data_IF_127514130533
#
_entry.id   IF_127514130533
#
_cell.length_a   1.000
_cell.length_b   1.000
_cell.length_c   1.000
_cell.angle_alpha   90.00
_cell.angle_beta   90.00
_cell.angle_gamma   90.00
#
_symmetry.space_group_name_H-M   'P 1'
#
loop_
_entity.id
_entity.type
_entity.pdbx_description
1 polymer ?
#
# COMPACT_ATOMS: atom_id res chain seq x y z
N UNK A 1 -20.12 24.85 60.16
CA UNK A 1 -19.42 24.09 58.90
C UNK A 1 -19.26 24.23 57.78
N UNK A 2 -18.08 24.86 57.34
CA UNK A 2 -17.93 25.10 55.91
C UNK A 2 -18.04 24.02 55.15
N UNK A 3 -19.15 23.96 54.00
CA UNK A 3 -18.82 22.83 52.95
C UNK A 3 -18.23 23.33 51.89
N UNK A 4 -17.12 22.38 51.68
CA UNK A 4 -16.38 22.35 50.38
C UNK A 4 -16.44 22.10 48.97
N UNK A 5 -17.37 22.85 48.45
CA UNK A 5 -17.74 22.64 47.23
C UNK A 5 -16.74 22.38 45.76
N UNK A 6 -16.69 21.08 45.86
CA UNK A 6 -15.85 20.39 44.92
C UNK A 6 -15.89 20.30 43.67
N UNK A 7 -15.52 21.14 42.76
CA UNK A 7 -15.52 21.73 41.26
C UNK A 7 -15.25 20.09 40.90
N UNK A 8 -16.33 20.02 39.59
CA UNK A 8 -15.91 18.78 39.10
C UNK A 8 -15.71 19.25 37.88
N UNK A 9 -14.67 19.13 37.70
CA UNK A 9 -13.66 19.27 36.00
C UNK A 9 -14.37 18.37 35.12
N UNK A 10 -15.05 18.56 34.10
CA UNK A 10 -15.54 18.17 33.06
C UNK A 10 -13.94 17.99 32.74
N UNK A 11 -13.87 16.44 31.67
CA UNK A 11 -12.99 15.58 31.04
C UNK A 11 -12.30 17.29 29.87
N UNK A 12 -11.00 17.17 30.07
CA UNK A 12 -10.78 18.18 28.71
C UNK A 12 -10.76 17.87 27.26
N UNK A 13 -11.82 18.54 26.71
CA UNK A 13 -11.49 18.39 25.26
C UNK A 13 -10.39 17.94 24.35
N UNK A 14 -10.50 16.38 24.13
CA UNK A 14 -9.22 16.76 22.97
C UNK A 14 -9.18 17.52 21.99
N UNK A 15 -7.65 17.85 21.97
CA UNK A 15 -7.30 18.77 20.99
C UNK A 15 -8.21 18.81 19.37
N UNK A 16 -8.37 19.37 18.87
CA UNK A 16 -8.80 19.17 17.36
C UNK A 16 -7.87 18.10 16.47
N UNK A 17 -6.43 18.10 16.51
CA UNK A 17 -6.36 17.81 15.77
C UNK A 17 -5.77 16.03 15.98
N UNK A 18 -6.02 15.85 17.10
CA UNK A 18 -5.93 14.67 17.47
C UNK A 18 -7.43 13.80 17.29
N UNK A 19 -8.48 14.21 17.52
CA UNK A 19 -10.12 14.31 16.71
C UNK A 19 -9.94 13.95 15.13
N UNK A 20 -8.88 14.96 14.31
CA UNK A 20 -9.10 14.96 12.66
C UNK A 20 -8.26 13.70 12.90
N UNK A 21 -6.96 13.15 13.46
CA UNK A 21 -6.54 12.09 13.06
C UNK A 21 -7.23 10.69 13.37
N UNK A 22 -7.99 11.08 14.53
CA UNK A 22 -8.71 9.31 14.54
C UNK A 22 -10.08 9.54 13.09
N UNK A 23 -9.83 10.38 13.16
CA UNK A 23 -11.28 10.54 11.77
C UNK A 23 -10.57 9.76 10.71
N UNK A 24 -9.36 10.03 10.71
CA UNK A 24 -8.78 9.92 9.11
C UNK A 24 -8.44 8.15 9.06
N UNK A 25 -8.21 7.66 11.04
CA UNK A 25 -7.58 6.30 10.76
C UNK A 25 -9.47 5.90 11.25
N UNK A 26 -10.41 5.90 11.58
CA UNK A 26 -11.46 5.16 11.28
C UNK A 26 -11.66 5.36 9.83
N UNK A 27 -11.61 6.46 8.78
CA UNK A 27 -11.96 6.25 7.42
C UNK A 27 -10.82 5.46 7.11
N UNK A 28 -9.84 5.09 7.21
CA UNK A 28 -9.01 4.54 6.63
C UNK A 28 -9.40 2.36 7.02
N UNK A 29 -9.56 2.03 8.44
CA UNK A 29 -9.88 1.61 8.35
C UNK A 29 -11.44 0.86 7.69
N UNK A 30 -12.37 1.81 8.19
CA UNK A 30 -13.49 1.43 7.16
C UNK A 30 -13.74 1.07 5.91
N UNK A 31 -12.40 1.69 4.94
CA UNK A 31 -11.97 0.93 3.55
C UNK A 31 -11.57 -0.19 3.26
N UNK A 32 -10.93 -1.02 4.33
CA UNK A 32 -10.21 -2.69 4.11
C UNK A 32 -11.01 -3.41 3.36
N UNK A 33 -12.61 -3.25 3.72
CA UNK A 33 -13.45 -4.26 3.15
C UNK A 33 -13.14 -4.31 1.46
N UNK A 34 -12.93 -5.27 0.58
CA UNK A 34 -13.24 -5.51 -0.52
C UNK A 34 -13.24 -4.92 -1.87
N UNK A 35 -12.17 -3.49 -1.83
CA UNK A 35 -12.21 -2.59 -3.19
C UNK A 35 -10.89 -2.79 -3.54
N UNK A 36 -10.57 -4.44 -4.62
CA UNK A 36 -9.31 -4.02 -5.06
C UNK A 36 -8.70 -3.15 -6.60
N UNK A 37 -9.93 -2.13 -6.46
CA UNK A 37 -9.93 -1.32 -7.72
C UNK A 37 -8.65 -0.29 -7.33
N UNK A 38 -8.22 0.02 -8.66
CA UNK A 38 -7.16 1.00 -8.96
C UNK A 38 -7.80 2.56 -8.39
N UNK A 39 -9.08 2.83 -8.57
CA UNK A 39 -9.38 4.14 -7.35
C UNK A 39 -9.46 4.08 -6.20
N UNK A 40 -9.52 2.61 -5.73
CA UNK A 40 -9.90 2.63 -4.24
C UNK A 40 -8.70 2.68 -3.97
N UNK A 41 -7.37 2.41 -4.42
CA UNK A 41 -6.12 2.19 -3.87
C UNK A 41 -5.47 4.06 -4.35
N UNK A 42 -6.02 4.62 -4.50
CA UNK A 42 -6.10 5.68 -5.21
C UNK A 42 -6.50 6.81 -3.97
N UNK A 43 -7.45 6.39 -3.45
CA UNK A 43 -8.66 7.08 -2.13
C UNK A 43 -7.83 6.53 -1.10
N UNK A 44 -7.43 5.74 -1.05
CA UNK A 44 -6.40 5.32 -0.09
C UNK A 44 -4.95 5.92 0.53
N UNK A 45 -4.34 5.85 -0.75
CA UNK A 45 -2.93 6.98 -0.88
C UNK A 45 -3.53 8.23 -0.48
N UNK A 46 -4.47 9.07 -1.50
CA UNK A 46 -4.94 9.87 -0.75
C UNK A 46 -5.02 10.54 0.97
N UNK A 47 -6.07 9.06 1.51
CA UNK A 47 -6.44 9.41 2.94
C UNK A 47 -5.29 9.35 3.79
N UNK A 48 -4.13 8.35 3.18
CA UNK A 48 -2.99 8.82 4.01
C UNK A 48 -1.54 9.95 3.82
N UNK A 49 -1.82 10.81 2.79
CA UNK A 49 -1.43 12.01 2.83
C UNK A 49 -2.45 12.84 4.09
N UNK A 50 -3.30 12.84 3.83
CA UNK A 50 -4.33 13.82 4.73
C UNK A 50 -4.06 13.35 6.14
N UNK A 51 -3.64 11.80 6.87
CA UNK A 51 -3.52 11.45 8.05
C UNK A 51 -1.80 11.95 8.09
N UNK A 52 -1.05 11.82 7.33
CA UNK A 52 0.27 12.17 7.77
C UNK A 52 0.45 13.78 7.88
N UNK A 53 -0.05 14.65 7.10
CA UNK A 53 -0.08 15.88 7.30
C UNK A 53 -0.75 16.30 8.75
N UNK A 54 -1.98 15.82 8.88
CA UNK A 54 -2.25 16.09 10.18
C UNK A 54 -1.33 15.51 11.73
N UNK A 55 -0.86 14.49 11.27
CA UNK A 55 0.64 13.75 11.75
C UNK A 55 1.64 14.87 12.47
N UNK A 56 2.06 15.21 10.72
CA UNK A 56 3.20 15.99 11.14
C UNK A 56 2.88 17.57 11.96
N UNK A 57 1.24 18.49 11.67
CA UNK A 57 0.74 19.35 13.08
C UNK A 57 0.73 18.76 14.13
N UNK A 58 0.33 17.45 14.42
CA UNK A 58 0.24 16.70 15.97
C UNK A 58 1.69 16.95 16.11
N UNK A 59 2.88 16.44 15.65
CA UNK A 59 4.27 16.58 16.29
C UNK A 59 4.51 17.83 16.16
N UNK A 60 3.99 19.32 15.87
CA UNK A 60 4.25 20.15 16.20
C UNK A 60 3.90 20.96 16.48
N UNK A 61 3.08 20.26 17.84
CA UNK A 61 2.59 20.73 19.19
C UNK A 61 3.28 21.15 20.43
N UNK A 62 3.51 21.99 21.10
CA UNK A 62 4.13 22.24 22.04
C UNK A 62 4.00 20.86 23.17
N UNK A 63 2.89 20.62 23.33
CA UNK A 63 2.30 19.44 24.41
C UNK A 63 2.98 18.34 24.14
N UNK A 64 2.81 17.91 22.49
CA UNK A 64 3.28 16.51 22.35
C UNK A 64 4.91 16.46 21.69
N UNK A 65 5.37 17.61 21.37
CA UNK A 65 7.09 17.75 21.72
C UNK A 65 7.65 17.22 23.10
N UNK A 66 6.79 18.20 23.88
CA UNK A 66 6.78 18.25 25.51
C UNK A 66 6.96 16.51 25.86
N UNK A 67 5.99 15.93 25.37
CA UNK A 67 5.39 14.21 26.45
C UNK A 67 6.50 13.55 25.49
N UNK A 68 7.21 14.01 24.14
CA UNK A 68 7.54 13.22 23.57
C UNK A 68 9.34 12.91 24.21
N UNK A 69 9.85 14.52 24.30
CA UNK A 69 11.05 14.80 24.86
C UNK A 69 11.39 14.59 26.25
N UNK A 70 10.28 14.88 27.09
CA UNK A 70 10.45 14.34 28.76
C UNK A 70 10.10 12.71 29.10
N UNK A 71 9.88 12.17 28.33
CA UNK A 71 10.29 10.92 28.72
C UNK A 71 11.53 10.41 28.02
N UNK A 72 12.64 10.12 28.17
CA UNK A 72 14.03 9.73 27.68
C UNK A 72 13.74 8.17 27.92
N UNK A 73 12.53 7.56 27.47
CA UNK A 73 12.39 6.21 27.36
C UNK A 73 13.11 5.74 25.72
N UNK A 74 14.41 5.42 25.71
CA UNK A 74 14.86 4.63 24.76
C UNK A 74 14.07 3.45 24.04
N UNK A 75 13.49 2.95 24.28
CA UNK A 75 12.66 1.75 24.00
C UNK A 75 11.44 2.45 23.11
N UNK A 76 10.90 3.28 23.47
CA UNK A 76 9.79 3.49 22.69
C UNK A 76 10.45 4.78 21.55
N UNK A 77 11.58 5.63 21.60
CA UNK A 77 12.50 6.12 20.93
C UNK A 77 12.81 5.57 19.51
N UNK A 78 13.64 4.25 19.74
CA UNK A 78 13.53 3.51 18.85
C UNK A 78 12.58 2.61 18.31
N UNK A 79 11.60 2.48 19.07
CA UNK A 79 10.12 1.72 18.02
C UNK A 79 9.60 3.16 17.00
N UNK A 80 9.73 3.84 17.72
CA UNK A 80 8.90 5.23 16.99
C UNK A 80 9.98 5.34 15.45
N UNK A 81 11.27 5.23 15.87
CA UNK A 81 12.38 5.40 14.54
C UNK A 81 12.25 5.01 13.93
N UNK A 82 12.35 3.23 14.25
CA UNK A 82 12.51 2.06 13.43
C UNK A 82 11.14 1.83 12.52
N UNK A 83 9.84 2.40 13.64
CA UNK A 83 8.43 2.29 12.96
C UNK A 83 8.88 3.26 11.74
N UNK A 84 9.17 4.50 11.52
CA UNK A 84 9.17 5.50 10.33
C UNK A 84 9.83 4.99 9.17
N UNK A 85 11.10 4.35 9.75
CA UNK A 85 12.06 3.79 8.66
C UNK A 85 10.92 2.22 7.93
N UNK A 86 10.00 1.43 8.45
CA UNK A 86 9.64 0.81 7.82
C UNK A 86 8.38 1.51 6.88
N UNK A 87 8.16 2.53 7.82
CA UNK A 87 7.53 2.88 6.60
C UNK A 87 7.70 3.73 5.46
N UNK A 88 9.39 4.37 5.64
CA UNK A 88 9.65 4.53 4.15
C UNK A 88 10.39 3.48 3.40
N UNK A 89 10.84 2.34 3.95
CA UNK A 89 10.97 0.86 3.06
C UNK A 89 9.77 -0.15 2.34
N UNK A 90 8.30 0.46 3.12
CA UNK A 90 7.71 -0.17 2.86
C UNK A 90 6.96 0.75 1.21
N UNK A 91 7.24 1.96 1.43
CA UNK A 91 7.00 2.90 0.04
C UNK A 91 7.59 2.82 -0.47
N UNK A 92 9.25 3.00 -0.64
CA UNK A 92 9.99 2.20 -1.33
C UNK A 92 9.57 1.27 -2.53
N UNK A 93 9.51 0.08 -1.88
CA UNK A 93 9.35 -0.76 -2.35
C UNK A 93 8.09 -1.13 -3.56
N UNK A 94 6.96 -0.29 -2.97
CA UNK A 94 5.76 0.41 -3.67
C UNK A 94 6.29 1.14 -4.64
N UNK A 95 7.14 1.98 -4.66
CA UNK A 95 7.45 2.99 -5.58
C UNK A 95 8.55 2.42 -6.85
N UNK A 96 9.16 1.56 -6.68
CA UNK A 96 10.26 0.23 -6.83
C UNK A 96 9.38 -0.56 -7.88
N UNK A 97 8.40 -1.18 -7.49
CA UNK A 97 7.87 -1.82 -8.32
C UNK A 97 6.71 -1.53 -9.27
N UNK A 98 6.15 -0.07 -8.97
CA UNK A 98 5.40 1.00 -10.15
C UNK A 98 6.55 1.44 -11.20
N UNK A 99 7.45 2.29 -10.81
CA UNK A 99 8.55 2.03 -11.74
C UNK A 99 9.00 1.07 -12.63
N UNK A 100 8.94 -0.18 -12.08
CA UNK A 100 9.69 -1.05 -12.92
C UNK A 100 8.45 -1.27 -13.57
N UNK A 101 7.56 -1.77 -13.69
CA UNK A 101 6.34 -1.99 -14.25
C UNK A 101 5.95 -0.54 -15.42
N UNK A 102 5.97 0.87 -14.87
CA UNK A 102 6.11 1.60 -16.10
C UNK A 102 7.10 1.63 -17.27
N UNK A 103 8.11 1.43 -16.99
CA UNK A 103 9.51 1.05 -17.63
C UNK A 103 8.65 0.08 -18.65
N UNK A 104 8.70 -1.47 -18.24
CA UNK A 104 8.16 -1.96 -18.85
C UNK A 104 6.78 -2.12 -19.83
N UNK A 105 5.58 -1.36 -19.22
CA UNK A 105 4.95 -1.19 -20.22
C UNK A 105 5.32 -0.13 -21.37
N UNK A 106 6.22 0.57 -21.25
CA UNK A 106 6.43 1.91 -21.91
C UNK A 106 7.17 1.32 -23.39
N UNK A 107 8.33 0.49 -22.78
CA UNK A 107 8.83 0.03 -23.72
C UNK A 107 7.91 -1.34 -24.57
N UNK A 108 6.86 -1.80 -24.19
CA UNK A 108 6.07 -2.57 -25.03
C UNK A 108 5.20 -1.73 -26.05
N UNK A 109 4.73 -0.54 -25.19
CA UNK A 109 3.73 -0.02 -26.12
C UNK A 109 4.61 0.59 -27.59
N UNK A 110 6.21 1.08 -27.28
CA UNK A 110 6.87 1.59 -27.86
C UNK A 110 6.85 0.53 -29.26
N UNK A 111 7.15 -0.73 -28.90
CA UNK A 111 7.04 -1.72 -29.90
C UNK A 111 6.04 -2.49 -30.64
N UNK A 112 4.81 -2.03 -29.78
CA UNK A 112 4.00 -2.52 -30.76
C UNK A 112 3.40 -1.34 -31.62
N UNK A 113 3.63 0.34 -31.29
CA UNK A 113 3.61 1.02 -32.30
C UNK A 113 4.24 1.29 -33.30
N UNK A 114 6.18 0.48 -33.14
CA UNK A 114 6.70 0.02 -34.40
C UNK A 114 6.64 -0.96 -35.04
N UNK A 115 5.88 -2.18 -34.41
CA UNK A 115 5.62 -3.09 -35.16
C UNK A 115 4.14 -3.36 -35.83
N UNK A 116 3.26 -2.65 -36.40
CA UNK A 116 2.25 -2.43 -37.19
C UNK A 116 2.43 -2.92 -38.90
N UNK A 117 3.64 -3.11 -39.13
CA UNK A 117 3.81 -3.75 -40.25
C UNK A 117 4.66 -5.03 -40.48
N UNK A 118 4.70 -5.81 -39.48
CA UNK A 118 5.06 -7.47 -39.97
C UNK A 118 6.04 -8.36 -38.93
N UNK A 119 6.81 -7.38 -38.07
CA UNK A 119 7.84 -8.04 -37.16
C UNK A 119 7.06 -8.84 -36.16
N UNK A 120 6.81 -9.97 -36.04
CA UNK A 120 6.11 -10.63 -35.05
C UNK A 120 6.90 -11.25 -33.99
N UNK A 121 8.04 -11.56 -34.44
CA UNK A 121 9.04 -11.66 -33.46
C UNK A 121 9.75 -10.76 -32.53
N UNK A 122 10.09 -9.57 -32.63
CA UNK A 122 10.48 -8.30 -32.07
C UNK A 122 9.29 -8.20 -30.71
N UNK A 123 8.02 -8.14 -31.22
CA UNK A 123 6.73 -8.46 -30.08
C UNK A 123 7.08 -9.31 -29.09
N UNK A 124 7.12 -10.68 -29.90
CA UNK A 124 7.04 -12.01 -28.89
C UNK A 124 8.10 -11.55 -28.24
N UNK A 125 9.24 -11.10 -28.20
CA UNK A 125 10.28 -11.17 -27.21
C UNK A 125 9.92 -10.16 -26.75
N UNK A 126 9.52 -8.89 -26.51
CA UNK A 126 9.38 -7.91 -25.72
C UNK A 126 8.23 -8.27 -24.34
N UNK A 127 7.18 -8.94 -24.75
CA UNK A 127 6.11 -9.84 -24.28
C UNK A 127 6.58 -10.61 -23.57
N UNK A 128 7.60 -11.30 -23.88
CA UNK A 128 8.65 -12.53 -22.72
C UNK A 128 9.24 -11.55 -21.83
N UNK A 129 9.62 -10.86 -22.29
CA UNK A 129 10.32 -9.46 -21.25
C UNK A 129 9.57 -9.34 -20.21
N UNK A 130 8.66 -8.43 -20.37
CA UNK A 130 7.98 -8.14 -19.79
C UNK A 130 6.74 -8.65 -19.27
N UNK A 131 6.86 -10.12 -19.29
CA UNK A 131 6.09 -11.09 -18.37
C UNK A 131 7.56 -11.58 -17.46
N UNK A 132 8.54 -11.69 -18.22
CA UNK A 132 9.89 -12.10 -16.80
C UNK A 132 9.78 -11.20 -15.77
N UNK A 133 10.08 -9.69 -16.20
CA UNK A 133 10.52 -8.75 -15.46
C UNK A 133 8.78 -8.81 -14.21
N UNK A 134 7.54 -8.78 -14.56
CA UNK A 134 6.36 -8.86 -13.72
C UNK A 134 6.97 -9.96 -13.13
N UNK A 135 6.92 -11.53 -13.28
CA UNK A 135 7.46 -12.57 -12.30
C UNK A 135 8.16 -12.03 -10.96
N UNK A 136 9.36 -11.14 -11.52
CA UNK A 136 10.55 -10.39 -10.86
C UNK A 136 9.80 -9.57 -9.91
N UNK A 137 8.87 -8.18 -10.54
CA UNK A 137 8.31 -7.77 -9.61
C UNK A 137 6.88 -8.50 -8.22
N UNK A 138 6.71 -9.43 -8.72
CA UNK A 138 5.44 -10.24 -8.15
C UNK A 138 6.47 -10.85 -6.80
N UNK A 139 7.74 -11.24 -7.06
CA UNK A 139 8.56 -12.11 -6.10
C UNK A 139 9.24 -11.02 -5.20
N UNK A 140 9.43 -9.90 -5.68
CA UNK A 140 9.70 -8.50 -5.18
C UNK A 140 9.04 -8.35 -3.53
N UNK A 141 7.62 -8.23 -4.40
CA UNK A 141 6.49 -7.82 -3.49
C UNK A 141 6.59 -8.97 -2.39
N UNK A 142 6.23 -9.96 -2.68
CA UNK A 142 6.51 -11.00 -1.87
C UNK A 142 7.51 -11.24 -0.88
N UNK A 143 8.89 -10.49 -1.04
CA UNK A 143 9.70 -10.35 -0.38
C UNK A 143 9.27 -9.26 1.15
N UNK A 144 9.12 -8.08 0.01
CA UNK A 144 8.66 -6.85 0.79
C UNK A 144 7.31 -7.05 2.03
N UNK A 145 6.14 -7.64 1.29
CA UNK A 145 5.26 -8.04 2.56
C UNK A 145 5.35 -8.63 3.41
N UNK A 146 6.97 -10.01 3.39
CA UNK A 146 6.86 -11.02 4.30
C UNK A 146 7.87 -10.18 5.48
N UNK A 147 8.79 -9.39 4.84
CA UNK A 147 8.97 -8.69 5.94
C UNK A 147 8.67 -7.18 6.60
N UNK A 148 7.61 -6.83 6.04
CA UNK A 148 6.56 -5.98 7.08
C UNK A 148 5.69 -6.94 8.31
N UNK A 149 5.57 -8.26 7.59
CA UNK A 149 4.06 -8.72 8.43
C UNK A 149 5.15 -9.49 9.61
N UNK A 150 6.33 -9.52 9.71
CA UNK A 150 7.09 -9.88 10.61
C UNK A 150 7.67 -9.43 11.89
N UNK A 151 6.45 -8.38 12.01
CA UNK A 151 6.84 -7.00 13.31
C UNK A 151 5.82 -6.74 14.00
N UNK A 152 4.71 -7.87 13.81
CA UNK A 152 3.02 -7.42 14.82
C UNK A 152 3.32 -7.99 16.21
N UNK A 153 4.16 -8.57 16.59
CA UNK A 153 4.78 -9.12 17.61
C UNK A 153 5.42 -7.90 18.94
N UNK A 154 4.88 -6.62 19.01
CA UNK A 154 5.41 -5.30 19.73
C UNK A 154 4.14 -5.73 21.05
N UNK A 155 5.25 -5.80 22.31
CA UNK A 155 4.19 -6.17 23.47
C UNK A 155 3.47 -4.70 24.36
N UNK A 156 2.29 -4.60 24.58
CA UNK A 156 1.40 -3.77 24.93
C UNK A 156 2.80 -3.21 26.50
N UNK A 157 3.30 -2.08 26.55
CA UNK A 157 4.01 -1.31 27.69
C UNK A 157 2.90 -1.51 28.82
N UNK A 158 3.39 -1.75 30.05
CA UNK A 158 2.99 -1.47 31.29
C UNK A 158 4.11 -1.15 31.60
N UNK A 159 4.72 0.29 31.58
CA UNK A 159 5.68 0.62 32.90
C UNK A 159 4.76 1.36 34.09
N UNK A 160 4.75 1.56 35.21
CA UNK A 160 4.05 1.84 36.36
C UNK A 160 4.15 3.39 36.62
N UNK A 161 4.82 4.10 35.87
CA UNK A 161 5.84 5.44 36.51
C UNK A 161 5.43 6.48 34.58
N UNK A 162 4.46 6.15 33.82
CA UNK A 162 4.68 7.03 32.87
C UNK A 162 3.58 8.03 32.47
N UNK A 163 3.44 8.90 32.04
CA UNK A 163 2.64 10.23 31.17
C UNK A 163 1.36 9.29 30.63
N UNK A 164 0.46 9.55 31.03
CA UNK A 164 -0.80 9.49 30.24
C UNK A 164 -0.97 9.73 29.48
N UNK A 165 -0.36 11.07 28.83
CA UNK A 165 -0.32 12.07 27.66
C UNK A 165 0.72 11.15 26.81
N UNK A 166 1.77 11.17 27.26
CA UNK A 166 3.30 10.75 26.36
C UNK A 166 1.96 9.31 25.74
N UNK A 167 2.25 8.20 26.76
CA UNK A 167 1.69 6.90 26.73
C UNK A 167 0.57 6.87 25.43
N UNK A 168 -0.37 7.59 25.09
CA UNK A 168 -1.58 8.18 24.56
C UNK A 168 -1.12 8.48 23.14
N UNK A 169 -0.28 9.44 23.07
CA UNK A 169 0.85 10.16 21.81
C UNK A 169 1.34 8.97 20.72
N UNK A 170 1.99 8.04 21.73
CA UNK A 170 3.02 6.81 21.45
C UNK A 170 2.20 5.51 20.36
N UNK A 171 1.09 5.49 21.56
CA UNK A 171 -0.08 4.56 20.89
C UNK A 171 -0.40 5.20 19.84
N UNK A 172 -1.02 6.58 19.63
CA UNK A 172 -1.35 6.84 18.34
C UNK A 172 -0.44 6.96 16.95
N UNK A 173 0.61 7.41 17.38
CA UNK A 173 1.51 6.73 16.25
C UNK A 173 1.37 5.34 16.10
N UNK A 174 1.71 4.67 16.80
CA UNK A 174 1.32 3.11 16.18
C UNK A 174 0.49 2.74 15.40
N UNK A 175 -0.76 3.70 16.06
CA UNK A 175 -1.97 3.58 15.06
C UNK A 175 -1.92 3.92 13.71
N UNK A 176 -1.13 4.80 13.32
CA UNK A 176 -1.32 5.50 12.36
C UNK A 176 -0.22 4.58 11.24
N UNK A 177 1.19 3.65 11.91
CA UNK A 177 1.90 3.05 11.50
C UNK A 177 1.25 2.04 10.94
N UNK A 178 0.41 1.12 11.57
CA UNK A 178 -0.18 0.04 11.42
C UNK A 178 -1.34 0.23 10.28
N UNK A 179 -2.06 1.40 10.35
CA UNK A 179 -3.12 1.54 9.14
C UNK A 179 -2.13 1.84 8.06
N UNK A 180 -1.01 3.05 7.99
CA UNK A 180 -0.19 2.79 6.78
C UNK A 180 0.67 1.88 6.50
N UNK A 181 0.78 0.89 7.07
CA UNK A 181 1.15 -0.43 6.47
C UNK A 181 0.48 -1.25 5.90
N UNK A 182 -0.85 -1.69 6.23
CA UNK A 182 -2.03 -1.98 5.69
C UNK A 182 -2.57 -1.56 4.65
N UNK A 183 -2.42 -0.75 4.13
CA UNK A 183 -2.80 0.56 2.90
C UNK A 183 -1.38 0.17 2.16
N UNK A 184 -0.09 0.05 2.45
CA UNK A 184 0.46 -0.36 1.91
C UNK A 184 0.41 -1.87 1.19
N UNK A 185 0.18 -3.00 2.09
CA UNK A 185 0.00 -4.32 1.74
C UNK A 185 -1.29 -4.73 1.14
N UNK A 186 -2.55 -3.26 0.78
CA UNK A 186 -3.16 -3.58 0.01
C UNK A 186 -2.60 -2.58 -1.54
N UNK A 187 -1.91 -1.63 -1.69
CA UNK A 187 -1.32 -1.14 -2.90
C UNK A 187 -0.29 -2.67 -3.57
N UNK A 188 0.41 -3.14 -2.37
CA UNK A 188 1.23 -4.19 -3.06
C UNK A 188 0.80 -5.30 -3.56
N UNK A 189 -0.30 -5.99 -2.91
CA UNK A 189 -1.19 -6.72 -3.20
C UNK A 189 -2.32 -6.74 -4.72
N UNK A 190 -2.03 -4.99 -4.94
CA UNK A 190 -3.00 -4.66 -6.01
C UNK A 190 -1.95 -5.04 -7.05
N UNK A 191 -1.35 -3.93 -6.75
CA UNK A 191 0.39 -4.23 -8.09
C UNK A 191 0.57 -6.17 -8.53
N UNK A 192 0.54 -6.82 -7.83
CA UNK A 192 0.98 -8.59 -7.77
C UNK A 192 -0.14 -8.82 -8.41
N UNK A 193 -1.24 -7.96 -8.46
CA UNK A 193 -2.46 -9.18 -8.92
C UNK A 193 -3.20 -9.96 -8.02
N UNK A 194 -4.38 -10.80 -8.07
CA UNK A 194 -5.00 -12.14 -7.60
C UNK A 194 -3.56 -13.06 -7.83
N UNK A 195 -3.62 -13.94 -6.14
CA UNK A 195 -2.78 -14.59 -6.19
C UNK A 195 -3.25 -16.02 -7.30
N UNK A 196 -2.77 -16.27 -8.13
CA UNK A 196 -2.74 -17.58 -9.20
C UNK A 196 -2.83 -18.35 -8.05
N UNK A 197 -3.42 -19.42 -7.48
CA UNK A 197 -3.47 -20.64 -6.77
C UNK A 197 -2.97 -20.97 -7.61
N UNK A 198 -1.84 -21.91 -7.05
CA UNK A 198 -0.71 -23.01 -7.71
C UNK A 198 -1.28 -23.86 -8.36
N UNK A 199 -1.53 -24.30 -9.63
CA UNK A 199 -2.37 -25.30 -9.84
C UNK A 199 -1.13 -26.32 -9.55
N UNK A 200 -0.87 -27.11 -8.78
CA UNK A 200 -0.51 -28.08 -8.38
C UNK A 200 -0.76 -29.08 -8.10
N UNK A 201 -2.55 -29.50 -8.25
CA UNK A 201 -3.26 -30.24 -8.10
C UNK A 201 -4.22 -30.56 -9.25
N UNK A 202 -4.70 -29.59 -9.95
CA UNK A 202 -5.77 -29.79 -11.27
C UNK A 202 -5.47 -30.81 -11.89
N UNK A 203 -4.47 -31.76 -11.62
CA UNK A 203 -4.55 -32.87 -12.71
C UNK A 203 -4.77 -34.47 -12.41
N UNK A 204 -5.61 -34.52 -11.24
CA UNK A 204 -6.21 -34.92 -10.71
C UNK A 204 -7.52 -35.64 -9.60
N UNK A 205 -8.74 -34.81 -10.38
CA UNK A 205 -9.09 -34.95 -9.46
C UNK A 205 -10.75 -35.27 -11.15
N UNK A 206 -10.38 -36.32 -11.66
CA UNK A 206 -12.20 -36.89 -11.91
C UNK A 206 -12.97 -37.11 -11.07
N UNK A 207 -14.11 -36.26 -11.42
CA UNK A 207 -15.61 -37.32 -10.91
C UNK A 207 -15.55 -36.60 -9.38
N UNK A 208 -16.52 -35.83 -9.12
CA UNK A 208 -17.16 -35.69 -8.42
C UNK A 208 -18.24 -34.21 -8.39
N UNK A 209 -19.68 -34.18 -9.53
CA UNK A 209 -20.55 -33.05 -9.53
C UNK A 209 -20.57 -32.80 -7.44
N UNK A 210 -20.27 -32.46 -6.93
CA UNK A 210 -20.55 -31.62 -6.17
C UNK A 210 -21.24 -30.03 -5.95
N UNK A 211 -22.65 -29.67 -6.16
CA UNK A 211 -23.36 -28.61 -6.62
C UNK A 211 -22.94 -27.81 -5.64
N UNK A 212 -21.98 -27.02 -5.34
CA UNK A 212 -21.51 -26.04 -4.18
C UNK A 212 -22.49 -24.68 -5.16
N UNK A 213 -23.44 -24.32 -4.51
CA UNK A 213 -23.60 -22.67 -4.67
C UNK A 213 -22.53 -21.59 -4.55
N UNK A 214 -22.31 -21.39 -5.96
CA UNK A 214 -20.93 -20.69 -6.11
C UNK A 214 -21.66 -19.24 -5.67
N UNK A 215 -21.26 -17.93 -4.62
CA UNK A 215 -21.17 -16.98 -4.57
C UNK A 215 -19.85 -16.79 -5.33
N UNK A 216 -19.72 -16.20 -6.34
CA UNK A 216 -19.36 -15.87 -7.57
C UNK A 216 -19.05 -13.65 -7.11
N UNK A 217 -18.93 -13.80 -6.48
CA UNK A 217 -17.66 -12.27 -6.06
C UNK A 217 -16.71 -12.48 -7.46
N UNK A 218 -17.83 -12.42 -8.67
CA UNK A 218 -16.84 -12.19 -10.23
C UNK A 218 -15.53 -10.90 -9.11
N UNK A 219 -14.71 -11.26 -8.41
CA UNK A 219 -13.34 -9.83 -8.46
C UNK A 219 -12.76 -9.59 -9.70
N UNK A 220 -13.76 -8.70 -10.16
CA UNK A 220 -13.17 -7.87 -10.99
C UNK A 220 -11.65 -7.96 -11.44
N UNK A 221 -10.70 -8.50 -12.61
CA UNK A 221 -9.46 -8.37 -12.61
C UNK A 221 -9.25 -6.99 -12.51
N UNK A 222 -7.55 -6.66 -11.58
CA UNK A 222 -6.98 -5.68 -11.99
C UNK A 222 -6.16 -5.14 -13.17
N UNK A 223 -6.42 -4.30 -13.08
CA UNK A 223 -5.65 -3.75 -14.57
C UNK A 223 -4.42 -4.38 -14.59
N UNK A 224 -3.64 -4.50 -14.13
CA UNK A 224 -2.29 -5.60 -13.72
C UNK A 224 -2.32 -7.12 -14.28
N UNK A 225 -3.55 -7.63 -13.65
CA UNK A 225 -4.41 -8.94 -14.43
C UNK A 225 -4.79 -9.12 -15.77
N UNK A 226 -5.15 -7.92 -16.18
CA UNK A 226 -5.93 -7.71 -17.44
C UNK A 226 -5.02 -7.62 -18.28
N UNK A 227 -3.78 -6.97 -18.31
CA UNK A 227 -2.28 -7.16 -19.09
C UNK A 227 -2.03 -8.31 -18.61
N UNK A 228 -1.69 -9.23 -18.25
CA UNK A 228 -1.54 -10.16 -17.72
C UNK A 228 -1.76 -11.45 -18.31
N UNK A 229 -2.98 -11.26 -18.64
CA UNK A 229 -3.97 -12.09 -19.40
C UNK A 229 -3.76 -11.89 -20.84
N UNK A 230 -4.12 -10.96 -21.42
CA UNK A 230 -3.76 -9.96 -22.39
C UNK A 230 -2.89 -10.15 -23.09
N UNK A 231 -1.40 -10.36 -22.62
CA UNK A 231 -0.22 -10.59 -22.98
C UNK A 231 0.37 -12.30 -23.17
N UNK A 232 -0.19 -12.75 -22.22
CA UNK A 232 -0.53 -14.61 -22.10
C UNK A 232 -0.88 -14.56 -23.81
N UNK A 233 -2.07 -14.46 -23.98
CA UNK A 233 -2.64 -14.76 -25.01
C UNK A 233 -1.99 -14.35 -26.20
N UNK A 234 -1.26 -13.53 -26.50
CA UNK A 234 -0.44 -13.29 -27.44
C UNK A 234 1.09 -14.26 -27.73
N UNK A 235 1.25 -14.48 -26.46
CA UNK A 235 2.55 -16.00 -27.00
C UNK A 235 2.14 -17.68 -27.19
N UNK A 236 0.61 -17.65 -27.52
CA UNK A 236 0.17 -18.39 -28.36
C UNK A 236 0.36 -18.73 -29.64
N UNK A 237 0.08 -19.67 -30.37
CA UNK A 237 -0.15 -20.28 -31.80
C UNK A 237 -1.15 -19.35 -32.07
N UNK A 238 -1.09 -18.42 -32.68
CA UNK A 238 -2.82 -17.71 -33.15
C UNK A 238 -2.32 -17.40 -34.46
N UNK A 239 -3.79 -17.48 -35.12
CA UNK A 239 -3.75 -17.47 -36.73
C UNK A 239 -3.45 -15.80 -36.95
N UNK A 240 -3.09 -15.11 -38.29
CA UNK A 240 -2.72 -13.86 -38.57
C UNK A 240 -4.27 -12.61 -38.26
N UNK A 241 -5.35 -13.33 -38.63
CA UNK A 241 -6.90 -12.14 -38.45
C UNK A 241 -6.91 -12.15 -36.62
N UNK A 242 -6.52 -13.76 -35.85
CA UNK A 242 -6.84 -13.10 -34.21
C UNK A 242 -5.81 -12.67 -33.53
N UNK A 243 -4.27 -12.40 -34.37
CA UNK A 243 -3.33 -11.77 -33.62
C UNK A 243 -3.68 -10.18 -33.52
N UNK A 244 -4.11 -9.95 -34.56
CA UNK A 244 -4.45 -8.27 -34.74
C UNK A 244 -5.23 -7.82 -33.96
N UNK A 245 -6.49 -8.54 -33.75
CA UNK A 245 -7.25 -8.09 -32.81
C UNK A 245 -7.02 -8.69 -31.45
N UNK A 246 -5.83 -9.48 -31.09
CA UNK A 246 -5.21 -9.84 -29.58
C UNK A 246 -4.54 -8.70 -29.26
N UNK A 247 -3.54 -8.34 -30.09
CA UNK A 247 -2.60 -6.86 -30.24
C UNK A 247 -3.03 -5.76 -29.42
N UNK A 248 -4.25 -4.99 -30.33
CA UNK A 248 -5.19 -4.13 -30.10
C UNK A 248 -6.16 -4.44 -29.03
N UNK A 249 -6.49 -5.35 -28.29
CA UNK A 249 -6.68 -5.49 -26.78
C UNK A 249 -5.45 -5.91 -25.99
N UNK A 250 -4.27 -5.94 -26.03
CA UNK A 250 -3.30 -5.76 -25.18
C UNK A 250 -2.75 -4.57 -25.38
N UNK A 251 -2.57 -3.63 -26.33
CA UNK A 251 -2.62 -2.07 -26.46
C UNK A 251 -3.66 -1.54 -25.37
N UNK A 252 -4.85 -1.36 -25.54
CA UNK A 252 -5.93 -1.09 -24.45
C UNK A 252 -5.66 -1.61 -23.68
N UNK A 253 -5.31 -2.66 -23.28
CA UNK A 253 -4.95 -3.19 -21.51
C UNK A 253 -3.81 -2.39 -20.95
N UNK A 254 -2.86 -2.12 -22.08
CA UNK A 254 -1.68 -1.65 -21.83
C UNK A 254 -2.08 -0.16 -21.11
N UNK A 255 -2.64 0.16 -22.22
CA UNK A 255 -3.34 2.01 -21.87
C UNK A 255 -3.57 2.13 -20.59
N UNK A 256 -4.29 1.36 -20.32
CA UNK A 256 -5.11 1.84 -18.94
C UNK A 256 -4.59 1.34 -18.18
N UNK A 257 -3.73 0.54 -17.70
CA UNK A 257 -2.29 0.34 -17.10
C UNK A 257 -1.32 1.42 -16.95
N UNK A 258 -1.00 1.91 -17.74
CA UNK A 258 -0.07 3.21 -17.71
C UNK A 258 -0.71 4.01 -16.85
N UNK A 259 -2.23 4.59 -17.41
CA UNK A 259 -3.20 5.36 -16.42
C UNK A 259 -3.06 5.54 -15.07
N UNK A 260 -3.68 3.88 -14.50
CA UNK A 260 -3.11 3.83 -13.30
C UNK A 260 -2.16 3.83 -12.47
N UNK A 261 -1.25 3.24 -13.36
CA UNK A 261 0.53 3.17 -12.86
C UNK A 261 0.71 5.07 -12.22
N UNK A 262 0.49 5.59 -13.40
CA UNK A 262 0.31 7.42 -13.39
C UNK A 262 -0.11 8.08 -11.94
N UNK A 263 -1.17 7.26 -11.84
CA UNK A 263 -1.82 8.11 -10.71
C UNK A 263 -1.06 7.29 -9.52
N UNK A 264 -1.24 5.79 -8.91
CA UNK A 264 -0.05 5.21 -8.36
C UNK A 264 0.70 5.86 -7.78
N UNK A 265 1.88 6.64 -8.63
CA UNK A 265 3.21 6.74 -8.89
C UNK A 265 2.93 8.14 -8.34
N UNK A 266 2.23 9.29 -8.50
CA UNK A 266 1.97 10.42 -8.20
C UNK A 266 1.49 10.51 -6.43
N UNK A 267 0.80 9.59 -6.24
CA UNK A 267 0.23 9.08 -4.61
C UNK A 267 1.21 8.41 -3.88
N UNK A 268 1.95 7.56 -4.34
CA UNK A 268 2.86 7.26 -3.59
C UNK A 268 4.11 8.20 -3.42
N UNK A 269 4.47 8.93 -3.80
CA UNK A 269 5.51 10.06 -4.32
C UNK A 269 5.10 11.41 -3.46
N UNK A 270 4.29 11.02 -3.16
CA UNK A 270 3.58 12.30 -2.21
C UNK A 270 3.65 12.20 -1.31
N UNK A 271 3.35 10.58 -0.74
CA UNK A 271 3.34 9.85 0.58
C UNK A 271 4.79 9.89 0.95
N UNK A 272 5.88 9.46 0.42
CA UNK A 272 7.20 9.30 0.59
C UNK A 272 7.86 10.64 1.00
N UNK A 273 7.56 11.87 -0.15
CA UNK A 273 7.94 12.90 0.69
C UNK A 273 7.23 13.77 2.20
N UNK A 274 6.52 12.76 2.35
CA UNK A 274 5.27 13.68 3.63
C UNK A 274 6.32 12.59 5.22
N UNK A 275 6.31 10.98 4.68
CA UNK A 275 7.11 10.61 5.68
C UNK A 275 8.13 10.91 6.14
N UNK A 276 8.95 11.47 5.04
CA UNK A 276 10.86 12.11 5.10
C UNK A 276 10.83 13.27 5.87
N UNK A 277 9.57 14.27 5.99
CA UNK A 277 9.18 15.14 6.88
C UNK A 277 9.11 15.00 8.50
N UNK A 278 8.11 13.89 8.33
CA UNK A 278 7.17 13.21 9.84
C UNK A 278 8.59 12.70 10.46
N UNK A 279 9.48 11.91 9.70
CA UNK A 279 10.52 11.22 10.56
C UNK A 279 12.00 12.23 10.66
N UNK A 280 11.83 13.49 10.04
CA UNK A 280 12.55 14.42 10.47
C UNK A 280 11.75 15.18 11.65
N UNK A 281 10.31 15.34 11.83
CA UNK A 281 10.35 15.97 12.73
C UNK A 281 10.28 15.26 13.93
N UNK A 282 10.11 13.57 14.36
CA UNK A 282 10.43 12.69 14.83
C UNK A 282 11.70 12.58 15.52
N UNK A 283 12.68 12.92 14.84
CA UNK A 283 14.47 13.04 14.93
C UNK A 283 14.77 14.34 15.57
N UNK A 284 13.98 15.48 15.15
CA UNK A 284 14.38 16.35 16.03
C UNK A 284 13.57 16.36 17.39
N UNK A 285 12.36 16.26 17.51
CA UNK A 285 11.88 15.94 19.02
C UNK A 285 12.33 14.77 19.72
N UNK A 286 13.42 13.56 19.35
CA UNK A 286 13.29 13.05 19.73
C UNK A 286 15.27 13.40 19.96
N UNK A 287 15.96 14.00 19.55
CA UNK A 287 17.06 14.44 20.11
C UNK A 287 17.55 15.51 20.57
N UNK A 288 17.10 16.19 21.38
CA UNK A 288 16.32 17.18 21.95
C UNK A 288 15.98 17.54 23.27
#
# INVERSE_FOLDING_TARGET
MAFHTRSNSFPSRPHPIVQEVDEHLCRLRSSEAASTSSSSICHKLSGLQDLHDCVDKLLQLPLTQQALAKEQNEKWTNELLDGSLRLLDGCSSAKDAILQTKECVQDLQSIIRRTRGGESGALTSEVRKYLTSRKMVKKTIQKAMKNLKGIENRSTFSSPNQDNESIAIVNKLREVEAVTLAVYESLLSFISGPKSQPSSWSLVSNMMHSKKVACEEETEANEFAQVDAALNSLTGHKTSKSQNKSVENAQNQLEKLESCIQDQEEGVECLFRQLIKTRVSLLNILNH
#
